data_IF_115197351741
#
_entry.id   IF_115197351741
#
_cell.length_a   1.000
_cell.length_b   1.000
_cell.length_c   1.000
_cell.angle_alpha   90.00
_cell.angle_beta   90.00
_cell.angle_gamma   90.00
#
_symmetry.space_group_name_H-M   'P 1'
#
loop_
_entity.id
_entity.type
_entity.pdbx_description
1 polymer ?
#
# COMPACT_ATOMS: atom_id res chain seq x y z
N UNK A 1 -7.17 21.73 -1.75
CA UNK A 1 -8.58 22.97 -2.05
C UNK A 1 -8.96 21.88 -3.43
N UNK A 2 -10.63 21.60 -3.74
CA UNK A 2 -11.21 21.03 -4.63
C UNK A 2 -11.12 19.85 -4.53
N UNK A 3 -12.78 19.45 -4.57
CA UNK A 3 -13.57 18.20 -4.72
C UNK A 3 -13.20 17.43 -5.73
N UNK A 4 -12.33 18.02 -6.91
CA UNK A 4 -12.04 17.13 -8.43
C UNK A 4 -11.13 16.21 -8.45
N UNK A 5 -10.23 16.20 -7.48
CA UNK A 5 -8.87 15.43 -7.65
C UNK A 5 -9.33 14.28 -7.21
N UNK A 6 -10.76 13.65 -6.41
CA UNK A 6 -11.19 12.33 -5.85
C UNK A 6 -11.75 11.95 -7.22
N UNK A 7 -12.97 12.17 -8.09
CA UNK A 7 -13.20 11.73 -9.16
C UNK A 7 -11.97 11.03 -10.41
N UNK A 8 -10.59 11.60 -10.35
CA UNK A 8 -10.07 10.96 -11.49
C UNK A 8 -9.46 9.77 -10.84
N UNK A 9 -8.97 9.30 -9.72
CA UNK A 9 -7.97 7.96 -8.50
C UNK A 9 -9.22 7.81 -8.12
N UNK A 10 -9.94 6.36 -8.56
CA UNK A 10 -10.75 5.49 -7.80
C UNK A 10 -10.03 5.06 -6.61
N UNK A 11 -9.67 5.84 -5.00
CA UNK A 11 -8.95 5.49 -4.10
C UNK A 11 -9.81 4.88 -3.06
N UNK A 12 -10.12 3.32 -3.67
CA UNK A 12 -11.31 2.90 -2.87
C UNK A 12 -11.19 2.91 -1.72
N UNK A 13 -12.27 2.89 -0.46
CA UNK A 13 -12.19 3.73 0.89
C UNK A 13 -10.93 2.61 1.98
N UNK A 14 -10.13 3.61 1.93
CA UNK A 14 -9.27 3.62 2.86
C UNK A 14 -9.87 3.58 4.19
N UNK A 15 -10.47 2.67 5.12
CA UNK A 15 -11.39 3.56 6.31
C UNK A 15 -11.36 3.96 6.69
N UNK A 16 -12.58 5.07 6.40
CA UNK A 16 -12.31 6.63 7.29
C UNK A 16 -12.36 6.56 8.31
N UNK A 17 -12.68 5.73 9.47
CA UNK A 17 -12.74 5.58 10.70
C UNK A 17 -11.04 6.00 10.97
N UNK A 18 -9.94 5.21 10.34
CA UNK A 18 -8.81 4.98 10.58
C UNK A 18 -7.73 5.95 9.91
N UNK A 19 -8.72 6.88 9.40
CA UNK A 19 -7.87 8.01 8.82
C UNK A 19 -8.51 8.89 9.72
N UNK A 20 -9.41 9.27 10.23
CA UNK A 20 -9.55 10.13 11.23
C UNK A 20 -8.93 10.18 12.50
N UNK A 21 -9.29 8.46 13.15
CA UNK A 21 -8.31 8.43 14.04
C UNK A 21 -6.81 8.96 14.25
N UNK A 22 -6.42 8.89 12.85
CA UNK A 22 -4.74 9.38 12.23
C UNK A 22 -4.81 10.76 12.98
N UNK A 23 -5.61 11.12 12.20
CA UNK A 23 -5.78 13.03 12.51
C UNK A 23 -5.36 13.35 13.52
N UNK A 24 -6.59 13.13 14.59
CA UNK A 24 -6.93 13.22 15.87
C UNK A 24 -5.34 12.81 16.69
N UNK A 25 -4.64 11.50 16.36
CA UNK A 25 -3.67 11.26 17.08
C UNK A 25 -2.31 12.27 16.57
N UNK A 26 -2.43 12.44 15.56
CA UNK A 26 -1.02 13.66 14.96
C UNK A 26 -1.56 15.28 15.23
N UNK A 27 -2.75 15.57 15.94
CA UNK A 27 -3.32 16.73 16.17
C UNK A 27 -2.94 16.76 18.11
N UNK A 28 -3.05 15.55 18.39
CA UNK A 28 -2.97 15.49 20.22
C UNK A 28 -1.28 15.83 20.25
N UNK A 29 -0.23 14.95 19.10
CA UNK A 29 1.31 14.96 19.59
C UNK A 29 1.44 16.07 19.24
N UNK A 30 0.89 17.13 18.51
CA UNK A 30 1.27 18.31 17.91
C UNK A 30 1.36 19.33 19.05
N UNK A 31 0.02 18.95 19.68
CA UNK A 31 0.04 19.92 20.78
C UNK A 31 0.41 19.76 21.56
N UNK A 32 0.55 18.04 22.11
CA UNK A 32 1.97 17.26 23.83
C UNK A 32 3.45 18.16 22.86
N UNK A 33 3.97 18.40 22.04
CA UNK A 33 4.87 18.73 21.76
C UNK A 33 5.68 20.06 21.78
N UNK A 34 4.25 21.05 21.23
CA UNK A 34 4.51 22.63 21.38
C UNK A 34 3.92 22.65 23.07
N UNK A 35 3.45 22.10 24.24
CA UNK A 35 2.91 22.35 25.23
C UNK A 35 3.64 23.11 26.07
N UNK A 36 5.06 22.75 26.19
CA UNK A 36 6.01 23.33 27.13
C UNK A 36 6.54 25.05 26.33
N UNK A 37 6.80 24.76 25.55
CA UNK A 37 6.82 26.54 25.25
C UNK A 37 5.40 27.34 25.14
N UNK A 38 3.98 26.52 24.80
CA UNK A 38 3.27 27.30 24.86
C UNK A 38 3.06 27.63 26.52
N UNK A 39 3.23 26.92 27.86
CA UNK A 39 3.17 26.83 28.84
C UNK A 39 4.12 28.23 29.34
N UNK A 40 5.07 28.38 28.90
CA UNK A 40 6.02 29.07 29.15
C UNK A 40 5.78 30.73 28.92
N UNK A 41 5.47 30.50 27.91
CA UNK A 41 4.63 32.01 27.28
C UNK A 41 3.44 32.43 27.27
N UNK A 42 2.54 31.69 27.85
CA UNK A 42 1.41 32.15 28.58
C UNK A 42 1.69 32.67 30.41
N UNK A 43 2.31 31.89 30.65
CA UNK A 43 2.50 32.10 32.20
C UNK A 43 3.49 33.63 32.23
N UNK A 44 4.40 33.78 30.81
CA UNK A 44 4.93 35.25 31.34
C UNK A 44 4.32 36.38 30.41
N UNK A 45 2.67 35.93 30.39
CA UNK A 45 1.92 36.62 29.18
C UNK A 45 2.24 37.65 28.21
N UNK A 46 2.93 37.28 27.45
CA UNK A 46 3.62 37.43 26.27
C UNK A 46 2.79 37.92 25.31
N UNK A 47 1.65 37.72 25.18
CA UNK A 47 0.77 38.49 24.19
C UNK A 47 0.48 40.35 24.32
N UNK A 48 0.81 40.46 25.90
CA UNK A 48 0.90 41.81 26.44
C UNK A 48 1.52 43.10 25.58
N UNK A 49 2.86 42.64 25.39
CA UNK A 49 4.42 43.24 24.92
C UNK A 49 4.01 42.65 23.22
N UNK A 50 3.66 41.57 22.93
CA UNK A 50 3.84 41.19 21.46
C UNK A 50 2.86 40.11 20.74
N UNK A 51 1.68 41.01 20.34
CA UNK A 51 0.48 40.42 20.01
C UNK A 51 1.15 40.06 18.60
N UNK A 52 1.40 40.07 17.73
CA UNK A 52 1.82 40.24 16.40
C UNK A 52 2.84 38.70 16.82
N UNK A 53 4.01 38.67 17.54
CA UNK A 53 4.54 38.03 17.56
C UNK A 53 3.84 36.39 18.17
N UNK A 54 2.99 36.39 19.18
CA UNK A 54 1.99 35.70 19.35
C UNK A 54 1.26 34.89 18.31
N UNK A 55 0.42 35.88 17.32
CA UNK A 55 -0.47 35.53 16.51
C UNK A 55 0.40 34.30 15.33
N UNK A 56 1.56 34.99 14.76
CA UNK A 56 2.54 34.04 14.09
C UNK A 56 2.98 32.75 14.41
N UNK A 57 3.19 32.97 15.85
CA UNK A 57 3.40 31.19 16.98
C UNK A 57 2.55 30.98 16.72
N UNK A 58 1.42 31.58 17.16
CA UNK A 58 -0.08 30.67 17.01
C UNK A 58 -0.11 29.69 15.36
N UNK A 59 -0.62 31.00 14.61
CA UNK A 59 -0.57 30.12 13.22
C UNK A 59 0.86 29.07 12.77
N UNK A 60 1.75 29.63 13.27
CA UNK A 60 2.67 28.28 13.09
C UNK A 60 2.84 26.73 13.38
N UNK A 61 2.06 27.13 14.79
CA UNK A 61 1.53 25.61 15.19
C UNK A 61 0.63 25.25 15.14
N UNK A 62 -0.77 25.60 14.05
CA UNK A 62 -1.39 25.04 13.99
C UNK A 62 -1.90 24.90 12.36
N UNK A 63 -0.89 25.53 11.55
CA UNK A 63 -0.62 25.07 10.38
C UNK A 63 0.51 24.49 9.72
N UNK A 64 1.67 25.12 10.06
CA UNK A 64 2.90 24.66 9.43
C UNK A 64 3.27 23.33 10.32
N UNK A 65 2.77 23.12 11.76
CA UNK A 65 3.76 22.37 12.61
C UNK A 65 2.65 21.16 12.08
N UNK A 66 1.65 20.64 11.44
CA UNK A 66 1.10 19.41 11.34
C UNK A 66 1.73 18.86 9.96
N UNK A 67 1.81 19.92 8.78
CA UNK A 67 2.53 19.52 7.68
C UNK A 67 3.96 18.71 8.11
N UNK A 68 4.72 19.55 8.88
CA UNK A 68 6.21 19.54 9.17
C UNK A 68 6.37 17.87 9.40
N UNK A 69 5.33 17.54 10.81
CA UNK A 69 5.06 16.47 10.92
C UNK A 69 4.78 15.07 10.35
N UNK A 70 3.68 15.50 9.44
CA UNK A 70 3.29 14.53 8.26
C UNK A 70 4.12 14.21 7.33
N UNK A 71 4.96 15.42 6.96
CA UNK A 71 6.67 14.66 6.14
C UNK A 71 7.19 14.38 7.00
N UNK A 72 7.75 14.88 8.06
CA UNK A 72 8.92 13.59 9.29
C UNK A 72 8.00 12.22 8.92
N UNK A 73 7.22 12.15 9.46
CA UNK A 73 6.15 10.86 9.34
C UNK A 73 6.06 9.98 8.19
N UNK A 74 5.62 10.76 7.07
CA UNK A 74 6.34 10.26 5.76
C UNK A 74 7.80 9.68 5.66
N UNK A 75 8.12 9.96 5.66
CA UNK A 75 9.95 10.52 5.34
C UNK A 75 10.17 8.71 6.44
N UNK A 76 9.96 8.52 7.47
CA UNK A 76 10.21 8.10 8.63
C UNK A 76 9.38 6.44 8.51
N UNK A 77 8.82 6.08 7.59
CA UNK A 77 7.93 5.03 7.07
C UNK A 77 9.08 4.20 6.29
N UNK A 78 9.63 4.98 5.29
CA UNK A 78 10.70 4.10 4.88
C UNK A 78 11.87 3.72 5.32
N UNK A 79 12.36 4.00 7.03
CA UNK A 79 13.33 3.59 7.12
C UNK A 79 13.29 3.13 8.20
N UNK A 80 13.67 1.55 8.28
CA UNK A 80 13.80 0.15 9.18
C UNK A 80 14.07 0.67 10.81
N UNK A 81 14.21 2.07 10.77
CA UNK A 81 14.34 2.83 12.49
C UNK A 81 13.25 3.05 13.03
N UNK A 82 12.26 3.29 12.31
CA UNK A 82 10.57 3.53 12.90
C UNK A 82 10.35 2.16 13.22
N UNK A 83 10.49 0.92 12.54
CA UNK A 83 9.94 -0.21 13.13
C UNK A 83 10.41 -0.77 14.12
N UNK A 84 11.62 0.04 14.50
CA UNK A 84 12.46 -0.49 15.83
C UNK A 84 12.27 0.24 16.84
N UNK A 85 11.61 1.96 16.68
CA UNK A 85 11.16 2.56 17.81
C UNK A 85 9.57 2.16 17.95
N UNK A 86 8.94 1.33 17.37
CA UNK A 86 6.99 1.61 16.94
C UNK A 86 7.31 0.07 18.15
N UNK A 87 8.17 -1.20 17.83
CA UNK A 87 8.31 -2.19 18.46
C UNK A 87 8.84 -1.97 19.56
N UNK A 88 9.62 -0.98 19.75
CA UNK A 88 9.52 -0.50 21.85
C UNK A 88 8.85 -0.16 22.47
N UNK A 89 8.21 0.64 21.95
CA UNK A 89 6.41 1.24 22.49
C UNK A 89 5.42 0.06 22.53
N UNK A 90 5.93 -1.00 22.40
CA UNK A 90 4.87 -1.76 22.22
C UNK A 90 3.51 -2.03 20.76
N UNK A 91 3.79 -0.87 19.85
CA UNK A 91 2.82 -0.93 19.04
C UNK A 91 3.60 -1.48 17.73
N UNK A 92 3.07 -3.21 17.69
CA UNK A 92 3.55 -3.58 16.39
C UNK A 92 3.03 -3.35 16.06
N UNK A 93 4.12 -2.71 14.89
CA UNK A 93 3.55 -2.10 13.18
C UNK A 93 2.82 -2.93 12.51
N UNK A 94 1.72 -2.91 12.53
CA UNK A 94 0.68 -4.06 11.75
C UNK A 94 1.65 -4.32 10.32
N UNK A 95 2.67 -4.51 10.17
CA UNK A 95 2.73 -5.33 9.00
C UNK A 95 2.18 -6.07 8.33
N UNK A 96 1.70 -5.75 7.63
CA UNK A 96 1.04 -6.96 6.77
C UNK A 96 2.00 -7.98 6.44
N UNK A 97 2.23 -9.06 7.59
CA UNK A 97 2.99 -9.79 6.99
C UNK A 97 2.51 -10.48 5.53
N UNK A 98 3.32 -10.25 4.74
CA UNK A 98 2.96 -10.43 3.39
C UNK A 98 2.15 -11.65 3.06
N UNK A 99 0.91 -11.90 2.55
CA UNK A 99 0.34 -13.15 2.45
C UNK A 99 1.21 -13.96 1.83
N UNK A 100 0.40 -15.13 1.75
CA UNK A 100 0.87 -16.22 1.11
C UNK A 100 0.74 -15.74 -0.50
N UNK A 101 -0.11 -15.18 -0.61
CA UNK A 101 -0.41 -14.28 -1.79
C UNK A 101 0.61 -13.62 -2.50
N UNK A 102 1.10 -12.68 -1.67
CA UNK A 102 1.75 -11.54 -1.65
C UNK A 102 3.23 -12.29 -2.15
N UNK A 103 3.41 -13.28 -1.04
CA UNK A 103 4.74 -13.88 -1.45
C UNK A 103 5.15 -14.71 -3.04
N UNK A 104 4.14 -15.40 -3.56
CA UNK A 104 4.28 -16.31 -4.42
C UNK A 104 4.16 -15.55 -5.42
N UNK A 105 3.31 -14.14 -5.93
CA UNK A 105 2.95 -13.51 -6.30
C UNK A 105 4.15 -12.15 -7.00
N UNK A 106 5.32 -12.24 -6.20
CA UNK A 106 6.23 -11.06 -6.27
C UNK A 106 7.33 -11.70 -7.69
N UNK A 107 6.98 -12.72 -7.82
CA UNK A 107 8.03 -13.16 -8.90
C UNK A 107 7.45 -13.89 -10.29
N UNK A 108 8.42 -13.52 -11.38
CA UNK A 108 7.56 -14.18 -12.67
C UNK A 108 7.45 -15.76 -12.38
N UNK A 109 6.09 -15.54 -12.98
CA UNK A 109 5.79 -17.65 -13.13
C UNK A 109 5.15 -17.81 -14.12
N UNK A 110 5.37 -19.10 -14.57
CA UNK A 110 4.35 -19.46 -15.55
C UNK A 110 3.32 -19.94 -14.61
N UNK A 111 2.05 -19.82 -15.15
CA UNK A 111 0.55 -19.99 -14.30
C UNK A 111 -0.56 -20.67 -14.81
N UNK A 112 -1.02 -21.81 -13.86
CA UNK A 112 -1.89 -22.31 -14.58
C UNK A 112 -3.45 -22.07 -13.18
N UNK A 113 -4.44 -21.52 -14.26
CA UNK A 113 -5.38 -21.08 -13.12
C UNK A 113 -6.69 -21.61 -13.00
N UNK A 114 -7.05 -22.28 -12.29
CA UNK A 114 -8.69 -23.05 -12.40
C UNK A 114 -9.07 -22.75 -12.12
N UNK A 115 -10.47 -22.22 -12.61
CA UNK A 115 -11.65 -21.68 -11.85
C UNK A 115 -12.64 -22.52 -11.41
N UNK A 116 -13.58 -22.18 -10.94
CA UNK A 116 -14.46 -22.35 -10.00
C UNK A 116 -15.12 -23.68 -10.86
N UNK A 117 -15.40 -23.38 -12.26
CA UNK A 117 -16.51 -24.12 -13.56
C UNK A 117 -15.49 -25.22 -13.79
N UNK A 118 -14.02 -25.40 -13.01
CA UNK A 118 -13.19 -26.16 -13.55
C UNK A 118 -12.54 -25.95 -14.88
N UNK A 119 -13.00 -25.03 -15.81
CA UNK A 119 -12.30 -24.21 -16.68
C UNK A 119 -10.59 -24.18 -16.69
N UNK A 120 -9.58 -24.05 -17.70
CA UNK A 120 -8.29 -23.90 -16.47
C UNK A 120 -7.68 -22.40 -17.96
N UNK A 121 -7.16 -21.73 -17.45
CA UNK A 121 -6.43 -20.36 -17.64
C UNK A 121 -5.11 -20.83 -17.77
N UNK A 122 -4.24 -20.90 -19.06
CA UNK A 122 -2.99 -21.26 -19.15
C UNK A 122 -2.20 -19.68 -19.23
N UNK A 123 -1.21 -19.39 -18.48
CA UNK A 123 -0.43 -17.35 -18.46
C UNK A 123 0.76 -17.75 -17.89
N UNK A 124 1.01 -16.63 -18.51
CA UNK A 124 2.43 -16.14 -17.93
C UNK A 124 2.38 -14.62 -17.36
N UNK A 125 2.42 -15.24 -16.12
CA UNK A 125 2.99 -14.00 -15.05
C UNK A 125 4.14 -13.22 -14.87
N UNK A 126 4.00 -12.06 -15.50
CA UNK A 126 5.05 -11.37 -15.57
C UNK A 126 5.27 -10.25 -15.22
N UNK A 127 6.01 -9.07 -15.71
CA UNK A 127 6.21 -7.53 -15.52
C UNK A 127 5.20 -6.84 -15.56
N UNK A 128 4.30 -7.11 -16.66
CA UNK A 128 2.81 -6.69 -16.78
C UNK A 128 1.81 -7.25 -16.37
N UNK A 129 2.21 -8.42 -15.52
CA UNK A 129 0.79 -8.50 -14.76
C UNK A 129 1.01 -8.06 -13.12
N UNK A 130 -0.25 -8.57 -12.65
CA UNK A 130 -0.90 -7.59 -11.62
C UNK A 130 -1.32 -8.57 -10.76
N UNK A 131 -1.22 -8.96 -9.58
CA UNK A 131 -1.96 -9.68 -8.56
C UNK A 131 -1.60 -8.27 -7.19
N UNK A 132 -3.58 -8.37 -6.54
CA UNK A 132 -3.84 -7.24 -5.82
C UNK A 132 -3.75 -7.59 -4.49
N UNK A 133 -2.85 -7.05 -3.99
CA UNK A 133 -2.22 -7.24 -2.53
C UNK A 133 -3.49 -6.60 -1.36
N UNK A 134 -4.41 -6.66 -1.99
CA UNK A 134 -5.89 -6.00 -0.95
C UNK A 134 -6.13 -7.29 -0.49
N UNK A 135 -6.41 -7.62 1.18
CA UNK A 135 -6.87 -8.79 1.15
C UNK A 135 -8.38 -9.53 1.21
N UNK A 136 -9.27 -8.55 0.50
CA UNK A 136 -10.02 -8.95 0.02
C UNK A 136 -10.69 -9.06 -1.05
N UNK A 137 -9.35 -8.34 -1.86
CA UNK A 137 -9.58 -8.64 -3.47
C UNK A 137 -8.37 -9.03 -3.83
N UNK A 138 -8.28 -10.48 -3.85
CA UNK A 138 -7.30 -11.31 -4.81
C UNK A 138 -7.06 -10.99 -5.80
N UNK A 139 -7.92 -10.88 -6.87
CA UNK A 139 -7.66 -10.70 -8.21
C UNK A 139 -6.49 -11.03 -9.11
N UNK A 140 -6.37 -11.18 -10.12
CA UNK A 140 -4.95 -11.50 -10.56
C UNK A 140 -5.30 -10.98 -12.38
N UNK A 141 -4.33 -10.40 -13.01
CA UNK A 141 -3.76 -9.95 -13.86
C UNK A 141 -3.24 -10.33 -14.72
N UNK A 142 -2.64 -11.48 -16.09
CA UNK A 142 -2.14 -12.08 -16.60
C UNK A 142 -1.64 -11.58 -17.60
N UNK A 143 -0.19 -11.44 -17.75
CA UNK A 143 0.03 -10.60 -19.17
C UNK A 143 -0.59 -10.99 -20.66
N UNK A 144 -0.21 -12.62 -20.61
CA UNK A 144 0.07 -13.34 -21.83
C UNK A 144 -1.08 -15.03 -21.04
N UNK A 145 -1.80 -14.75 -22.68
CA UNK A 145 -2.44 -16.15 -22.56
C UNK A 145 -2.31 -17.28 -23.28
N UNK A 146 -2.28 -18.46 -23.25
CA UNK A 146 -2.11 -19.28 -24.15
C UNK A 146 -3.13 -19.93 -24.71
N UNK A 147 -3.45 -21.25 -25.42
CA UNK A 147 -3.95 -21.99 -25.91
C UNK A 147 -3.04 -23.14 -25.76
N UNK A 148 -3.88 -24.46 -25.14
CA UNK A 148 -2.99 -25.41 -24.97
C UNK A 148 -3.92 -26.56 -25.94
N UNK A 149 -2.59 -26.43 -27.24
CA UNK A 149 -2.96 -27.53 -28.16
C UNK A 149 -1.60 -28.40 -28.46
N UNK A 150 -2.08 -29.64 -28.86
CA UNK A 150 -1.25 -30.41 -29.51
C UNK A 150 0.28 -30.50 -28.25
N UNK A 151 0.04 -30.60 -26.40
CA UNK A 151 0.71 -30.81 -25.83
C UNK A 151 2.05 -28.96 -26.16
N UNK A 152 1.68 -28.36 -26.84
CA UNK A 152 1.94 -26.92 -26.66
C UNK A 152 1.15 -25.81 -26.61
N UNK A 153 2.36 -24.69 -25.47
CA UNK A 153 1.77 -23.86 -25.09
C UNK A 153 1.77 -22.74 -26.56
N UNK A 154 0.46 -22.21 -27.25
CA UNK A 154 0.50 -21.30 -27.98
C UNK A 154 0.10 -20.21 -27.69
N UNK A 155 1.17 -18.75 -28.04
CA UNK A 155 0.45 -17.74 -27.04
C UNK A 155 -0.63 -17.28 -27.78
N UNK A 156 -1.53 -16.87 -27.15
CA UNK A 156 -2.98 -16.11 -28.15
C UNK A 156 -2.47 -14.60 -28.41
N UNK A 157 -1.89 -14.54 -29.71
CA UNK A 157 -1.63 -13.09 -29.81
C UNK A 157 -2.47 -11.89 -30.40
N UNK A 158 -3.83 -12.44 -29.93
CA UNK A 158 -4.91 -11.54 -30.61
C UNK A 158 -5.34 -10.81 -28.81
N UNK A 159 -4.75 -11.33 -27.57
CA UNK A 159 -4.68 -11.15 -25.90
C UNK A 159 -3.99 -9.70 -25.80
N UNK A 160 -4.66 -9.04 -24.64
CA UNK A 160 -4.00 -8.61 -24.45
C UNK A 160 -4.18 -8.11 -23.06
N UNK A 161 -3.84 -9.96 -22.41
CA UNK A 161 -3.33 -10.81 -21.26
C UNK A 161 -5.62 -10.82 -20.70
N UNK A 162 -5.31 -11.07 -19.33
CA UNK A 162 -6.66 -11.80 -18.94
C UNK A 162 -6.68 -11.59 -17.63
N UNK A 163 -7.72 -10.82 -16.96
CA UNK A 163 -8.00 -10.50 -15.85
C UNK A 163 -8.98 -11.31 -15.34
N UNK A 164 -8.90 -11.80 -14.04
CA UNK A 164 -9.54 -12.69 -13.65
C UNK A 164 -9.93 -12.52 -11.73
N UNK A 165 -11.32 -12.03 -11.54
CA UNK A 165 -11.61 -12.01 -9.78
C UNK A 165 -11.45 -12.94 -9.04
N UNK A 166 -10.79 -12.88 -8.03
CA UNK A 166 -10.52 -13.79 -6.53
C UNK A 166 -11.96 -14.19 -6.52
N UNK A 167 -13.22 -14.31 -6.90
CA UNK A 167 -14.49 -15.01 -6.67
C UNK A 167 -14.72 -16.20 -8.06
N UNK A 168 -13.86 -15.81 -9.05
CA UNK A 168 -13.95 -17.62 -9.65
C UNK A 168 -12.78 -18.15 -9.17
N UNK A 169 -11.46 -17.45 -9.28
CA UNK A 169 -9.86 -18.37 -9.08
C UNK A 169 -10.71 -19.70 -8.02
N UNK A 170 -10.37 -21.11 -8.15
CA UNK A 170 -10.53 -22.01 -7.57
C UNK A 170 -8.77 -22.25 -6.85
N UNK A 171 -8.26 -22.55 -7.63
CA UNK A 171 -6.77 -22.08 -7.32
C UNK A 171 -5.68 -22.03 -8.29
N UNK A 172 -4.51 -21.79 -7.76
CA UNK A 172 -3.53 -21.32 -9.04
C UNK A 172 -1.99 -21.80 -8.58
N UNK A 173 -1.83 -22.35 -10.04
CA UNK A 173 -0.69 -23.37 -9.38
C UNK A 173 0.80 -22.61 -10.63
N UNK A 174 2.14 -22.36 -9.71
CA UNK A 174 2.79 -21.56 -10.72
C UNK A 174 4.20 -22.31 -10.87
N UNK A 175 4.50 -22.03 -11.98
CA UNK A 175 5.96 -22.51 -12.33
C UNK A 175 7.16 -21.73 -12.52
N UNK A 176 8.65 -22.27 -11.95
CA UNK A 176 9.83 -21.49 -12.61
C UNK A 176 9.88 -21.69 -13.91
N UNK A 177 10.08 -20.64 -14.16
CA UNK A 177 10.84 -20.12 -15.68
C UNK A 177 12.20 -21.21 -15.97
N UNK A 178 12.26 -21.98 -15.25
CA UNK A 178 13.50 -23.07 -15.60
C UNK A 178 12.63 -24.22 -15.07
N UNK A 179 12.80 -24.84 -16.58
CA UNK A 179 13.22 -26.68 -16.77
C UNK A 179 12.79 -26.89 -18.49
N UNK A 180 13.36 -26.63 -19.35
CA UNK A 180 13.27 -27.34 -20.87
C UNK A 180 14.55 -27.50 -21.41
N UNK A 181 15.45 -28.00 -20.76
CA UNK A 181 17.10 -28.38 -21.66
C UNK A 181 17.41 -29.13 -20.67
N UNK A 182 17.21 -30.58 -19.85
CA UNK A 182 17.98 -31.51 -19.63
C UNK A 182 17.58 -32.45 -20.35
N UNK A 183 17.53 -32.68 -21.92
CA UNK A 183 17.57 -34.21 -22.36
C UNK A 183 19.23 -34.71 -22.13
N UNK A 184 18.88 -36.43 -21.27
CA UNK A 184 20.45 -36.80 -20.96
C UNK A 184 20.63 -36.83 -22.20
N UNK A 185 22.15 -37.23 -22.71
CA UNK A 185 22.81 -37.66 -23.58
C UNK A 185 23.16 -39.17 -23.06
#
# INVERSE_FOLDING_TARGET
MSSAYSSIVPSRNSDSQSTLLRFLVFSLLNYVLWWWLLYELIMQKYWEDHAISWILLLFTILVISPYVLGLIAGMSTKKEWTRKLLKKVGLNPIHGVPTAWDYVMDRPAWVIITLKDDSTVYGFYGKNSFASSIPNERDIYVEVTYDFEDNKWIPDERSVGIWIPQSEIKHIELFNLTNGGEEGG
#
